data_IF_329669908423
#
_entry.id   IF_329669908423
#
_cell.length_a   1.000
_cell.length_b   1.000
_cell.length_c   1.000
_cell.angle_alpha   90.00
_cell.angle_beta   90.00
_cell.angle_gamma   90.00
#
_symmetry.space_group_name_H-M   'P 1'
#
loop_
_entity.id
_entity.type
_entity.pdbx_description
1 polymer ?
#
# COMPACT_ATOMS: atom_id res chain seq x y z
N UNK A 1 -28.22 -34.83 -62.84
CA UNK A 1 -27.32 -33.51 -62.99
C UNK A 1 -27.50 -32.61 -61.27
N UNK A 2 -28.91 -31.74 -61.74
CA UNK A 2 -29.81 -31.47 -60.54
C UNK A 2 -29.26 -31.72 -59.60
N UNK A 3 -29.57 -32.81 -59.25
CA UNK A 3 -29.96 -33.62 -57.58
C UNK A 3 -28.56 -33.33 -56.91
N UNK A 4 -27.62 -33.61 -57.87
CA UNK A 4 -26.31 -33.86 -57.54
C UNK A 4 -25.84 -32.38 -57.11
N UNK A 5 -26.06 -31.54 -57.75
CA UNK A 5 -25.36 -29.88 -57.49
C UNK A 5 -26.17 -29.27 -55.86
N UNK A 6 -27.38 -29.93 -55.91
CA UNK A 6 -28.69 -29.06 -54.79
C UNK A 6 -27.74 -29.79 -53.20
N UNK A 7 -27.48 -31.16 -53.78
CA UNK A 7 -26.55 -31.68 -52.35
C UNK A 7 -24.97 -31.52 -52.30
N UNK A 8 -24.30 -30.82 -52.93
CA UNK A 8 -23.02 -30.39 -52.61
C UNK A 8 -23.13 -29.03 -52.27
N UNK A 9 -24.03 -27.75 -53.11
CA UNK A 9 -24.73 -27.10 -52.49
C UNK A 9 -25.19 -26.47 -50.85
N UNK A 10 -25.74 -27.61 -50.53
CA UNK A 10 -26.48 -28.19 -48.88
C UNK A 10 -25.15 -28.21 -48.03
N UNK A 11 -24.44 -28.95 -48.18
CA UNK A 11 -23.60 -29.49 -47.32
C UNK A 11 -22.61 -28.18 -47.50
N UNK A 12 -22.35 -27.50 -48.64
CA UNK A 12 -21.37 -26.73 -48.29
C UNK A 12 -21.53 -25.19 -47.82
N UNK A 13 -23.04 -25.07 -47.63
CA UNK A 13 -23.72 -23.96 -46.82
C UNK A 13 -23.78 -24.46 -45.35
N UNK A 14 -23.91 -25.56 -45.12
CA UNK A 14 -23.46 -26.23 -43.34
C UNK A 14 -22.59 -25.81 -42.87
N UNK A 15 -20.98 -26.26 -43.72
CA UNK A 15 -19.93 -26.09 -43.28
C UNK A 15 -19.67 -24.86 -43.02
N UNK A 16 -20.05 -23.76 -44.20
CA UNK A 16 -19.72 -22.63 -43.80
C UNK A 16 -20.62 -22.07 -42.71
N UNK A 17 -21.67 -22.10 -42.27
CA UNK A 17 -21.83 -22.29 -41.13
C UNK A 17 -22.12 -22.36 -39.71
N UNK A 18 -21.16 -24.01 -39.67
CA UNK A 18 -20.52 -24.37 -38.78
C UNK A 18 -18.93 -23.20 -38.52
N UNK A 19 -18.63 -22.58 -39.47
CA UNK A 19 -17.30 -22.05 -39.50
C UNK A 19 -17.28 -20.82 -39.05
N UNK A 20 -18.51 -19.71 -39.49
CA UNK A 20 -18.90 -18.48 -38.94
C UNK A 20 -19.23 -18.50 -37.26
N UNK A 21 -19.90 -19.71 -36.46
CA UNK A 21 -20.59 -20.00 -35.46
C UNK A 21 -19.54 -20.47 -34.58
N UNK A 22 -18.22 -21.12 -35.43
CA UNK A 22 -17.09 -21.30 -34.37
C UNK A 22 -16.16 -20.25 -34.12
N UNK A 23 -15.84 -19.69 -35.38
CA UNK A 23 -14.79 -18.16 -35.60
C UNK A 23 -15.64 -17.49 -34.02
N UNK A 24 -17.29 -16.94 -34.18
CA UNK A 24 -17.99 -15.94 -33.37
C UNK A 24 -17.98 -16.83 -32.13
N UNK A 25 -17.76 -18.21 -31.84
CA UNK A 25 -17.78 -18.12 -30.45
C UNK A 25 -16.21 -17.83 -30.12
N UNK A 26 -15.50 -18.42 -30.63
CA UNK A 26 -13.56 -18.16 -30.41
C UNK A 26 -13.61 -16.21 -30.08
N UNK A 27 -14.02 -15.70 -30.91
CA UNK A 27 -14.24 -14.24 -30.63
C UNK A 27 -15.05 -13.48 -29.39
N UNK A 28 -16.00 -14.27 -29.01
CA UNK A 28 -16.94 -13.67 -27.87
C UNK A 28 -16.13 -14.10 -26.81
N UNK A 29 -15.31 -15.39 -26.46
CA UNK A 29 -14.55 -15.74 -25.37
C UNK A 29 -13.53 -15.05 -25.33
N UNK A 30 -12.99 -14.62 -26.19
CA UNK A 30 -11.75 -13.26 -26.40
C UNK A 30 -11.67 -11.79 -25.62
N UNK A 31 -13.25 -11.61 -25.75
CA UNK A 31 -13.86 -10.26 -25.81
C UNK A 31 -14.06 -10.01 -23.96
N UNK A 32 -14.78 -11.34 -23.37
CA UNK A 32 -14.60 -11.51 -22.19
C UNK A 32 -13.90 -11.65 -21.64
N UNK A 33 -12.68 -12.33 -22.23
CA UNK A 33 -11.38 -12.19 -21.23
C UNK A 33 -10.90 -10.83 -20.75
N UNK A 34 -11.02 -9.78 -21.47
CA UNK A 34 -10.22 -8.49 -22.05
C UNK A 34 -11.19 -7.95 -21.10
N UNK A 35 -12.50 -8.23 -20.38
CA UNK A 35 -13.07 -7.54 -19.63
C UNK A 35 -13.20 -7.79 -18.03
N UNK A 36 -12.01 -9.16 -17.93
CA UNK A 36 -12.33 -9.46 -16.58
C UNK A 36 -10.86 -8.63 -15.51
N UNK A 37 -10.03 -8.08 -16.17
CA UNK A 37 -8.62 -7.55 -15.65
C UNK A 37 -9.00 -6.02 -15.42
N UNK A 38 -10.11 -5.65 -15.02
CA UNK A 38 -10.90 -4.42 -14.38
C UNK A 38 -10.81 -4.28 -12.27
N UNK A 39 -8.90 -4.90 -11.90
CA UNK A 39 -9.21 -4.96 -10.80
C UNK A 39 -8.76 -3.57 -10.74
N UNK A 40 -9.36 -3.28 -9.86
CA UNK A 40 -9.54 -1.60 -9.19
C UNK A 40 -8.72 -1.73 -8.45
N UNK A 41 -7.39 -1.28 -8.56
CA UNK A 41 -6.28 -0.66 -7.44
C UNK A 41 -7.02 0.16 -6.40
N UNK A 42 -7.21 -0.43 -5.42
CA UNK A 42 -8.20 0.47 -4.06
C UNK A 42 -6.64 1.11 -3.29
N UNK A 43 -6.82 2.47 -4.03
CA UNK A 43 -5.38 3.20 -3.52
C UNK A 43 -5.80 3.36 -1.63
N UNK A 44 -4.58 2.44 -1.24
CA UNK A 44 -4.40 2.09 0.07
C UNK A 44 -4.20 3.77 1.04
N UNK A 45 -5.10 4.23 1.82
CA UNK A 45 -4.30 5.17 2.39
C UNK A 45 -3.79 4.92 3.55
N UNK A 46 -3.00 5.69 3.98
CA UNK A 46 -1.85 4.95 5.05
C UNK A 46 -1.96 6.15 5.92
N UNK A 47 -1.56 6.05 7.65
CA UNK A 47 -1.76 6.91 8.39
C UNK A 47 -0.71 6.70 9.21
N UNK A 48 0.00 7.68 9.93
CA UNK A 48 0.94 7.83 11.29
C UNK A 48 0.03 7.50 12.05
N UNK A 49 0.80 6.89 12.91
CA UNK A 49 -0.46 6.33 13.96
C UNK A 49 0.43 6.43 15.58
N UNK A 50 -0.05 6.55 16.73
CA UNK A 50 0.38 5.90 18.04
C UNK A 50 -0.77 5.41 18.86
N UNK A 51 -0.15 4.91 20.36
CA UNK A 51 -1.28 4.49 21.22
C UNK A 51 -2.37 5.34 21.13
N UNK A 52 -3.20 4.70 21.48
CA UNK A 52 -4.65 5.62 21.97
C UNK A 52 -4.77 6.55 22.84
N UNK A 53 -3.93 6.38 24.21
CA UNK A 53 -3.28 7.23 25.08
C UNK A 53 -2.34 8.23 25.24
N UNK A 54 -2.05 8.19 23.67
CA UNK A 54 -0.66 9.12 23.03
C UNK A 54 -1.48 10.39 23.26
N UNK A 55 -0.05 11.69 23.72
CA UNK A 55 -0.67 13.08 23.30
C UNK A 55 -1.25 13.71 21.76
N UNK A 56 -1.60 14.63 21.59
CA UNK A 56 -1.35 15.05 20.37
C UNK A 56 0.19 15.78 20.02
N UNK A 57 0.39 15.14 18.61
CA UNK A 57 1.93 15.14 18.23
C UNK A 57 2.02 15.99 16.89
N UNK A 58 2.15 17.41 17.04
CA UNK A 58 2.13 18.05 15.70
C UNK A 58 2.97 17.41 14.48
N UNK A 59 3.07 17.96 13.07
CA UNK A 59 3.65 17.09 12.00
C UNK A 59 4.95 17.47 12.57
N UNK A 60 5.50 18.53 12.76
CA UNK A 60 6.87 19.17 13.13
C UNK A 60 7.71 18.89 14.30
N UNK A 61 6.66 17.91 15.45
CA UNK A 61 7.40 17.15 16.32
C UNK A 61 7.32 15.65 16.20
N UNK A 62 6.72 15.34 15.25
CA UNK A 62 6.62 13.86 14.14
C UNK A 62 7.72 14.15 13.48
N UNK A 63 8.36 14.98 12.69
CA UNK A 63 9.35 15.23 12.11
C UNK A 63 10.74 15.12 12.67
N UNK A 64 10.70 15.47 13.84
CA UNK A 64 11.90 15.78 14.93
C UNK A 64 11.64 14.18 15.22
N UNK A 65 11.23 13.19 15.73
CA UNK A 65 10.99 12.75 16.19
C UNK A 65 11.81 11.48 15.21
N UNK A 66 11.41 11.87 14.30
CA UNK A 66 11.75 10.33 12.84
C UNK A 66 13.38 10.58 12.59
N UNK A 67 13.59 12.23 12.67
CA UNK A 67 14.70 12.28 13.00
C UNK A 67 15.45 12.16 13.31
N UNK A 68 15.47 11.64 14.54
CA UNK A 68 15.53 11.14 15.69
C UNK A 68 16.59 12.74 16.58
N UNK A 69 15.98 13.84 16.46
CA UNK A 69 15.99 15.15 17.13
C UNK A 69 14.91 15.13 18.57
N UNK A 70 14.50 14.50 18.51
CA UNK A 70 13.16 14.21 19.73
C UNK A 70 13.10 13.51 19.90
N UNK A 71 13.71 12.71 21.37
CA UNK A 71 13.53 11.35 22.02
C UNK A 71 12.53 10.73 22.83
N UNK A 72 11.95 12.03 23.24
CA UNK A 72 10.62 11.78 24.41
C UNK A 72 9.35 12.59 24.08
N UNK A 73 8.59 12.27 24.44
CA UNK A 73 6.95 13.00 24.42
C UNK A 73 6.93 14.19 24.94
N UNK A 74 6.17 14.88 25.39
CA UNK A 74 5.94 16.19 26.15
C UNK A 74 5.68 15.17 27.94
N UNK A 75 5.28 14.54 27.98
CA UNK A 75 5.06 13.52 29.39
C UNK A 75 6.32 12.88 29.60
N UNK A 76 7.30 13.09 28.73
CA UNK A 76 8.63 12.33 29.32
C UNK A 76 8.67 10.90 28.88
N UNK A 77 7.11 9.83 28.12
CA UNK A 77 7.50 8.63 27.28
C UNK A 77 8.08 8.49 26.48
N UNK A 78 9.22 8.24 26.44
CA UNK A 78 10.49 8.19 25.63
C UNK A 78 9.83 7.36 23.82
N UNK A 79 10.22 8.05 22.85
CA UNK A 79 9.55 7.59 21.37
C UNK A 79 10.24 6.21 20.88
N UNK A 80 9.33 5.69 20.41
CA UNK A 80 9.95 4.52 19.36
C UNK A 80 9.22 4.35 18.28
N UNK A 81 10.24 4.93 17.27
CA UNK A 81 9.25 5.47 15.68
C UNK A 81 9.62 3.97 15.15
N UNK A 82 8.64 3.82 14.14
CA UNK A 82 8.80 2.46 13.24
C UNK A 82 8.50 3.05 11.89
N UNK A 83 9.32 2.11 10.90
CA UNK A 83 8.75 2.01 9.49
C UNK A 83 8.77 0.58 9.24
N UNK A 84 7.86 0.75 8.27
CA UNK A 84 7.40 -0.83 7.56
C UNK A 84 7.84 -1.17 5.91
N UNK A 85 8.44 -2.24 5.68
CA UNK A 85 8.64 -2.44 4.14
C UNK A 85 7.48 -2.40 3.08
N UNK A 86 7.08 -1.07 2.83
CA UNK A 86 6.16 -0.39 2.10
C UNK A 86 5.46 0.78 1.85
N UNK A 87 6.32 1.62 3.26
CA UNK A 87 5.97 3.16 3.95
C UNK A 87 6.03 4.02 2.64
N UNK A 88 4.92 4.86 2.24
CA UNK A 88 4.41 5.20 0.90
C UNK A 88 5.50 6.63 0.55
N UNK A 89 6.36 6.89 -0.28
CA UNK A 89 6.80 7.91 -0.05
C UNK A 89 6.70 9.32 0.42
N UNK A 90 5.08 9.50 0.08
CA UNK A 90 4.09 10.99 0.57
C UNK A 90 4.93 10.92 2.03
N UNK A 91 5.00 9.82 2.82
CA UNK A 91 5.21 9.73 3.94
C UNK A 91 6.79 10.90 4.35
N UNK A 92 7.64 10.28 3.63
CA UNK A 92 8.73 11.21 3.70
C UNK A 92 8.74 12.49 3.06
N UNK A 93 8.08 12.59 2.20
CA UNK A 93 7.91 13.88 1.41
C UNK A 93 7.07 15.26 2.62
N UNK A 94 5.77 14.60 2.42
CA UNK A 94 4.98 15.25 3.68
C UNK A 94 4.97 15.20 5.05
N UNK A 95 5.59 14.50 5.81
CA UNK A 95 5.75 14.31 7.16
C UNK A 95 7.38 14.78 7.35
N UNK A 96 8.25 14.35 6.57
CA UNK A 96 9.73 14.63 7.25
C UNK A 96 10.48 15.80 5.90
N UNK A 97 9.58 16.00 5.30
CA UNK A 97 10.00 17.38 3.95
C UNK A 97 11.13 16.99 3.27
N UNK A 98 11.62 15.28 2.98
CA UNK A 98 12.47 15.25 2.32
C UNK A 98 12.51 13.79 1.50
N UNK A 99 12.94 13.33 0.88
CA UNK A 99 12.72 12.02 -0.53
C UNK A 99 13.42 10.55 0.83
N UNK A 100 12.26 9.37 0.16
CA UNK A 100 12.78 8.65 0.96
C UNK A 100 14.44 8.24 1.04
N UNK A 101 15.05 8.61 -0.44
CA UNK A 101 16.58 8.51 -0.67
C UNK A 101 17.31 9.08 1.04
N UNK A 102 16.98 10.63 0.47
CA UNK A 102 17.05 11.33 1.54
C UNK A 102 17.41 11.33 3.09
N UNK A 103 16.41 10.32 3.27
CA UNK A 103 16.00 10.10 4.85
C UNK A 103 16.96 8.82 5.21
N UNK A 104 16.66 7.78 4.18
CA UNK A 104 18.22 6.89 4.74
C UNK A 104 19.42 7.26 4.11
N UNK A 105 19.70 8.22 3.49
CA UNK A 105 21.24 8.85 3.49
C UNK A 105 21.71 9.47 4.73
N UNK A 106 20.42 10.79 5.30
CA UNK A 106 20.97 11.13 6.10
C UNK A 106 20.46 10.07 7.77
N UNK A 107 20.24 8.99 7.77
CA UNK A 107 20.52 7.73 8.77
C UNK A 107 21.95 7.22 8.71
N UNK A 108 22.47 6.97 7.39
CA UNK A 108 23.35 6.39 7.21
C UNK A 108 24.55 6.88 7.44
N UNK A 109 24.79 8.45 7.30
CA UNK A 109 25.75 9.90 7.81
C UNK A 109 25.65 9.45 9.59
N UNK A 110 24.33 9.75 9.84
CA UNK A 110 23.81 9.94 11.67
C UNK A 110 24.30 8.48 12.60
N UNK A 111 24.70 7.41 11.72
CA UNK A 111 24.87 6.84 12.79
C UNK A 111 26.63 6.26 12.78
N UNK A 112 26.73 6.88 11.84
CA UNK A 112 28.38 6.74 11.67
C UNK A 112 28.87 7.50 12.59
N UNK A 113 27.94 8.88 12.78
CA UNK A 113 28.28 9.90 13.56
C UNK A 113 28.28 9.48 15.56
N UNK A 114 27.75 8.48 15.69
CA UNK A 114 27.32 7.68 16.81
C UNK A 114 26.57 8.19 17.93
N UNK A 115 25.73 9.05 17.29
CA UNK A 115 24.70 9.66 18.30
C UNK A 115 23.19 9.26 18.44
N UNK A 116 22.77 8.99 17.49
CA UNK A 116 21.11 8.86 17.19
C UNK A 116 20.69 7.22 16.47
N UNK A 117 19.70 6.86 16.95
CA UNK A 117 19.21 5.35 16.84
C UNK A 117 17.86 5.25 15.47
N UNK A 118 18.06 5.04 14.31
CA UNK A 118 17.13 5.09 13.30
C UNK A 118 15.94 4.76 14.03
N UNK A 119 14.64 4.99 12.64
CA UNK A 119 13.15 4.34 13.37
C UNK A 119 13.63 2.76 12.80
N UNK A 120 12.53 2.03 13.99
CA UNK A 120 13.30 0.80 14.02
C UNK A 120 12.14 0.29 12.94
N UNK A 121 12.87 -0.77 11.97
CA UNK A 121 12.21 -1.26 10.67
C UNK A 121 11.32 -2.76 11.69
N UNK A 122 9.83 -2.55 10.86
CA UNK A 122 8.95 -3.58 11.51
C UNK A 122 8.56 -4.59 10.22
N UNK A 123 8.46 -5.64 10.39
CA UNK A 123 7.96 -6.67 8.70
C UNK A 123 6.71 -5.81 8.45
N UNK A 124 5.75 -5.93 9.63
CA UNK A 124 4.71 -6.18 9.17
C UNK A 124 3.69 -4.72 9.92
N UNK A 125 2.47 -4.52 9.10
CA UNK A 125 1.43 -3.84 9.97
C UNK A 125 0.84 -4.18 11.13
N UNK A 126 0.83 -5.57 11.07
CA UNK A 126 0.76 -6.27 12.64
C UNK A 126 1.76 -6.00 13.36
N UNK A 127 2.66 -6.02 13.27
CA UNK A 127 3.96 -6.39 14.21
C UNK A 127 4.18 -4.49 14.44
N UNK A 128 4.13 -3.81 14.05
CA UNK A 128 3.67 -2.16 14.03
C UNK A 128 2.86 -2.25 15.58
N UNK A 129 1.61 -2.78 14.89
CA UNK A 129 -0.04 -2.47 16.04
C UNK A 129 0.26 -2.89 16.93
N UNK A 130 1.14 -4.19 17.24
CA UNK A 130 1.61 -4.67 18.19
C UNK A 130 2.31 -4.02 19.85
N UNK A 131 3.33 -3.35 18.79
CA UNK A 131 4.56 -2.57 19.22
C UNK A 131 3.55 -1.17 20.06
N UNK A 132 2.95 -1.00 19.26
CA UNK A 132 1.82 0.43 19.47
C UNK A 132 1.56 0.34 20.75
N UNK A 133 0.61 -1.28 20.62
CA UNK A 133 -0.10 -0.97 21.54
C UNK A 133 0.60 -1.38 23.23
N UNK A 134 1.48 -2.22 23.06
CA UNK A 134 2.57 -2.66 24.07
C UNK A 134 3.50 -1.36 24.79
N UNK A 135 3.84 -0.58 23.79
CA UNK A 135 4.68 0.92 23.83
C UNK A 135 3.79 2.06 23.48
N UNK A 136 3.19 2.76 24.77
CA UNK A 136 2.62 3.51 24.38
C UNK A 136 3.51 4.85 23.99
N UNK A 137 4.69 5.00 23.66
CA UNK A 137 5.54 5.87 23.33
C UNK A 137 6.10 5.07 21.58
N UNK A 138 5.20 3.95 20.90
CA UNK A 138 5.92 3.60 19.88
C UNK A 138 4.72 4.48 18.76
N UNK A 139 5.73 4.90 17.51
CA UNK A 139 4.60 5.43 16.81
C UNK A 139 5.32 4.89 15.33
N UNK A 140 3.91 4.81 14.47
CA UNK A 140 4.17 3.39 13.34
C UNK A 140 3.58 4.22 12.19
N UNK A 141 3.92 3.39 10.95
CA UNK A 141 2.80 3.75 9.91
C UNK A 141 1.72 2.21 9.22
N UNK A 142 0.61 2.64 9.32
CA UNK A 142 -0.69 1.86 8.94
C UNK A 142 -1.33 2.24 8.30
N UNK A 143 -2.10 1.26 7.71
CA UNK A 143 -3.13 1.43 7.26
C UNK A 143 -4.71 2.41 7.50
N UNK A 144 -5.46 3.48 6.80
CA UNK A 144 -6.06 4.31 7.40
C UNK A 144 -7.54 3.06 8.60
N UNK A 145 -7.68 1.99 7.78
CA UNK A 145 -8.50 1.19 8.10
C UNK A 145 -8.13 0.27 8.90
N UNK A 146 -6.63 -0.22 9.05
CA UNK A 146 -6.20 -0.88 9.87
C UNK A 146 -6.63 -0.29 11.16
N UNK A 147 -5.57 0.79 11.15
CA UNK A 147 -5.78 1.94 12.58
C UNK A 147 -7.18 1.77 13.26
N UNK A 148 -8.39 2.52 12.36
CA UNK A 148 -9.58 2.52 12.96
C UNK A 148 -9.72 1.28 13.55
N UNK A 149 -10.50 -0.24 12.56
CA UNK A 149 -10.19 -1.00 13.28
C UNK A 149 -9.48 -1.93 14.69
N UNK A 150 -8.31 -1.44 14.63
CA UNK A 150 -7.87 -1.53 15.73
C UNK A 150 -7.42 -0.41 17.31
N UNK A 151 -8.33 0.74 16.56
CA UNK A 151 -8.75 1.62 18.10
C UNK A 151 -7.74 2.92 18.10
N UNK A 152 -6.44 2.73 17.32
CA UNK A 152 -5.01 3.41 17.20
C UNK A 152 -5.45 4.85 16.98
N UNK A 153 -4.71 5.39 17.42
CA UNK A 153 -4.90 7.26 17.68
C UNK A 153 -4.03 7.50 16.44
N UNK A 154 -4.79 8.29 15.11
CA UNK A 154 -4.98 8.67 14.53
C UNK A 154 -3.79 10.01 14.13
N UNK A 155 -2.66 9.98 14.22
CA UNK A 155 -1.58 11.48 14.03
C UNK A 155 -2.30 12.21 13.09
N UNK A 156 -1.76 11.99 11.65
CA UNK A 156 -1.64 12.15 10.26
C UNK A 156 -2.31 11.40 9.24
N UNK A 157 -3.11 11.66 8.20
CA UNK A 157 -3.27 10.71 7.28
C UNK A 157 -2.57 10.91 6.17
N UNK A 158 -1.57 10.04 5.64
CA UNK A 158 -0.71 10.44 4.55
C UNK A 158 -1.75 10.21 2.98
N UNK A 159 -2.11 11.37 2.65
CA UNK A 159 -2.44 11.91 1.08
C UNK A 159 -1.86 12.09 0.52
#
# INVERSE_FOLDING_TARGET
>A
MEKIKKTYISEMRKGIRKLFFTFSLLAFGMLVSSLACYFSAYAQEFAVVAHPSAPDIPIEELKKIYLGDKKNLPDGTKVTPTLIKGTPEEFFQKVLGMGKKQFFQYWMIRIVGGGSIPPKDVESEEQAINLIRENKGAIGIVSVDRAKKEGLKILIVIK
#
